data_IF_035631543294
#
_entry.id   IF_035631543294
#
_cell.length_a   1.000
_cell.length_b   1.000
_cell.length_c   1.000
_cell.angle_alpha   90.00
_cell.angle_beta   90.00
_cell.angle_gamma   90.00
#
_symmetry.space_group_name_H-M   'P 1'
#
loop_
_entity.id
_entity.type
_entity.pdbx_description
1 polymer ?
#
# COMPACT_ATOMS: atom_id res chain seq x y z
N UNK A 1 -15.85 -18.32 29.42
CA UNK A 1 -16.86 -17.61 28.61
C UNK A 1 -16.59 -17.87 27.39
N UNK A 2 -17.24 -18.73 26.07
CA UNK A 2 -16.49 -18.57 25.15
C UNK A 2 -17.65 -17.31 24.29
N UNK A 3 -16.21 -16.66 23.07
CA UNK A 3 -16.77 -15.65 22.84
C UNK A 3 -16.65 -15.87 21.15
N UNK A 4 -18.07 -16.18 20.52
CA UNK A 4 -18.09 -16.56 19.35
C UNK A 4 -17.71 -15.45 18.01
N UNK A 5 -17.62 -14.55 18.85
CA UNK A 5 -16.81 -13.30 17.24
C UNK A 5 -15.77 -13.40 17.30
N UNK A 6 -14.36 -13.70 17.96
CA UNK A 6 -13.04 -13.73 17.43
C UNK A 6 -12.83 -14.39 16.15
N UNK A 7 -12.49 -13.80 14.99
CA UNK A 7 -12.01 -14.73 13.50
C UNK A 7 -11.25 -15.33 14.14
N UNK A 8 -11.59 -17.08 13.33
CA UNK A 8 -10.53 -17.63 13.42
C UNK A 8 -9.49 -17.24 12.85
N UNK A 9 -8.51 -16.48 13.10
CA UNK A 9 -6.49 -15.91 12.68
C UNK A 9 -6.32 -17.64 12.69
N UNK A 10 -6.57 -18.44 11.32
CA UNK A 10 -6.00 -19.90 11.39
C UNK A 10 -4.25 -19.76 11.21
N UNK A 11 -4.04 -20.53 12.90
CA UNK A 11 -2.31 -20.08 12.51
C UNK A 11 -1.51 -20.38 11.32
N UNK A 12 -1.54 -19.07 10.70
CA UNK A 12 0.16 -18.90 9.59
C UNK A 12 1.21 -19.43 10.65
N UNK A 13 1.91 -20.11 10.25
CA UNK A 13 3.14 -20.50 10.77
C UNK A 13 3.90 -19.08 11.40
N UNK A 14 4.35 -18.67 12.73
CA UNK A 14 4.77 -17.92 13.00
C UNK A 14 6.28 -16.79 12.50
N UNK A 15 6.48 -17.39 11.20
CA UNK A 15 7.40 -16.97 10.34
C UNK A 15 6.73 -16.33 8.75
N UNK A 16 5.36 -16.65 8.46
CA UNK A 16 4.67 -16.87 7.17
C UNK A 16 4.18 -14.90 7.57
N UNK A 17 5.18 -13.78 6.98
CA UNK A 17 4.17 -12.70 6.65
C UNK A 17 3.25 -12.79 5.60
N UNK A 18 1.70 -12.64 5.79
CA UNK A 18 0.67 -12.57 5.21
C UNK A 18 0.30 -10.88 4.82
N UNK A 19 0.42 -10.83 3.19
CA UNK A 19 -0.17 -9.44 3.30
C UNK A 19 -1.61 -9.88 3.19
N UNK A 20 -2.62 -8.13 3.65
CA UNK A 20 -3.70 -8.20 3.58
C UNK A 20 -3.93 -7.55 2.47
N UNK A 21 -4.70 -8.21 1.11
CA UNK A 21 -5.25 -7.84 0.22
C UNK A 21 -6.66 -7.16 0.45
N UNK A 22 -6.81 -6.56 -0.49
CA UNK A 22 -7.84 -5.64 -0.38
C UNK A 22 -9.57 -6.62 -1.07
N UNK A 23 -8.44 -7.28 -1.93
CA UNK A 23 -9.58 -8.65 -2.69
C UNK A 23 -9.89 -9.69 -2.17
N UNK A 24 -9.57 -9.86 -1.13
CA UNK A 24 -9.77 -11.22 0.25
C UNK A 24 -11.20 -10.88 0.38
N UNK A 25 -11.80 -12.20 0.72
CA UNK A 25 -13.14 -12.17 1.46
C UNK A 25 -13.04 -11.55 2.87
N UNK A 26 -13.82 -11.11 2.98
CA UNK A 26 -13.59 -10.41 4.66
C UNK A 26 -13.55 -9.96 5.07
N UNK A 27 -12.52 -9.14 4.21
CA UNK A 27 -12.06 -7.47 4.54
C UNK A 27 -12.32 -6.52 5.07
N UNK A 28 -12.31 -5.75 6.13
CA UNK A 28 -13.25 -4.62 6.63
C UNK A 28 -12.86 -3.42 6.25
N UNK A 29 -14.69 -3.09 5.94
CA UNK A 29 -14.98 -1.97 4.77
C UNK A 29 -14.00 -0.97 4.98
N UNK A 30 -13.77 -0.66 6.35
CA UNK A 30 -12.78 0.93 6.29
C UNK A 30 -11.55 0.17 5.72
N UNK A 31 -11.04 -0.52 5.50
CA UNK A 31 -9.97 -1.34 5.12
C UNK A 31 -9.78 -0.45 3.64
N UNK A 32 -10.60 -1.69 3.03
CA UNK A 32 -10.69 -1.50 1.73
C UNK A 32 -10.89 0.38 1.09
N UNK A 33 -12.03 1.41 1.77
CA UNK A 33 -12.42 2.44 1.45
C UNK A 33 -10.86 3.25 1.55
N UNK A 34 -10.24 2.63 2.61
CA UNK A 34 -8.72 3.71 2.94
C UNK A 34 -8.27 3.26 1.68
N UNK A 35 -7.87 2.27 0.70
CA UNK A 35 -7.15 2.07 -0.10
C UNK A 35 -7.88 2.96 -2.02
N UNK A 36 -9.09 2.68 -2.19
CA UNK A 36 -9.72 3.87 -2.59
C UNK A 36 -10.04 4.85 -2.31
N UNK A 37 -9.59 5.43 -1.50
CA UNK A 37 -9.37 7.09 -0.92
C UNK A 37 -7.53 7.42 -1.29
N UNK A 38 -7.06 6.72 -1.16
CA UNK A 38 -5.59 6.77 -1.41
C UNK A 38 -5.88 6.91 -3.40
N UNK A 39 -6.55 6.14 -4.31
CA UNK A 39 -6.48 6.13 -4.96
C UNK A 39 -6.83 7.10 -5.51
N UNK A 40 -8.29 8.04 -5.11
CA UNK A 40 -8.40 8.87 -5.56
C UNK A 40 -7.27 10.37 -5.40
N UNK A 41 -6.65 10.22 -4.23
CA UNK A 41 -6.02 11.10 -3.82
C UNK A 41 -4.78 11.29 -5.55
N UNK A 42 -4.29 10.03 -5.53
CA UNK A 42 -3.42 9.91 -6.25
C UNK A 42 -4.04 10.19 -7.53
N UNK A 43 -5.19 10.44 -8.09
CA UNK A 43 -5.63 10.16 -9.58
C UNK A 43 -5.48 11.87 -9.27
N UNK A 44 -5.96 12.96 -8.65
CA UNK A 44 -6.41 13.49 -8.50
C UNK A 44 -4.59 14.49 -8.45
N UNK A 45 -3.57 13.75 -7.74
CA UNK A 45 -1.89 14.36 -7.75
C UNK A 45 -1.48 14.12 -9.37
N UNK A 46 -2.25 13.23 -9.84
CA UNK A 46 -1.51 12.68 -11.08
C UNK A 46 -2.13 13.51 -12.48
N UNK A 47 -3.51 13.35 -11.95
CA UNK A 47 -4.71 14.14 -13.52
C UNK A 47 -3.54 15.82 -13.67
N UNK A 48 -2.48 16.42 -12.36
CA UNK A 48 -2.27 17.52 -12.55
C UNK A 48 -0.73 17.32 -13.21
N UNK A 49 -0.29 16.39 -12.69
CA UNK A 49 1.34 16.29 -12.85
C UNK A 49 1.51 15.08 -13.61
N UNK A 50 0.73 14.56 -14.68
CA UNK A 50 0.85 13.86 -15.67
C UNK A 50 1.51 12.43 -14.77
N UNK A 51 2.18 12.69 -13.48
CA UNK A 51 2.93 11.29 -12.67
C UNK A 51 2.11 10.17 -12.97
N UNK A 52 3.01 8.80 -13.48
CA UNK A 52 2.56 7.75 -13.91
C UNK A 52 3.07 6.70 -12.97
N UNK A 53 4.78 6.45 -12.85
CA UNK A 53 5.85 6.20 -12.45
C UNK A 53 5.87 6.59 -11.21
N UNK A 54 5.77 5.76 -10.00
CA UNK A 54 5.94 6.12 -8.53
C UNK A 54 6.45 4.81 -7.77
N UNK A 55 7.78 5.36 -7.19
CA UNK A 55 8.36 4.20 -5.60
C UNK A 55 7.14 4.26 -4.49
N UNK A 56 7.50 3.78 -3.94
CA UNK A 56 6.86 3.38 -2.72
C UNK A 56 7.80 3.28 -1.88
N UNK A 57 8.49 3.85 -0.61
CA UNK A 57 9.25 3.36 0.15
C UNK A 57 8.82 4.02 1.28
N UNK A 58 9.64 3.74 2.67
CA UNK A 58 9.22 3.53 4.03
C UNK A 58 11.09 4.69 4.80
N UNK A 59 10.35 4.81 6.40
CA UNK A 59 11.78 5.28 6.99
C UNK A 59 12.31 3.74 7.60
N UNK A 60 11.63 3.06 7.69
CA UNK A 60 12.15 1.79 8.28
C UNK A 60 11.72 0.39 7.56
N UNK A 61 11.93 -0.91 8.03
CA UNK A 61 11.42 -1.69 7.43
C UNK A 61 10.12 -2.05 8.06
N UNK A 62 9.19 -2.94 7.80
CA UNK A 62 7.96 -3.25 8.52
C UNK A 62 6.50 -2.19 8.53
N UNK A 63 6.85 -0.75 8.12
CA UNK A 63 6.24 -0.19 7.78
C UNK A 63 4.70 -0.17 6.98
N UNK A 64 4.59 -1.72 6.58
CA UNK A 64 4.03 -1.88 5.52
C UNK A 64 4.05 -1.85 4.14
N UNK A 65 5.35 -0.90 3.51
CA UNK A 65 5.27 -0.68 2.00
C UNK A 65 4.69 -0.97 1.15
N UNK A 66 5.23 -2.65 0.96
CA UNK A 66 4.92 -3.96 0.30
C UNK A 66 3.26 -3.69 0.13
N UNK A 67 2.82 -4.15 1.52
CA UNK A 67 1.35 -4.16 1.45
C UNK A 67 0.65 -2.51 0.81
N UNK A 68 1.14 -1.48 0.90
CA UNK A 68 0.40 -0.46 0.27
C UNK A 68 0.89 -0.37 -1.33
N UNK A 69 1.99 -1.10 -1.82
CA UNK A 69 2.53 -1.20 -3.05
C UNK A 69 1.33 -2.24 -3.58
N UNK A 70 1.15 -3.11 -3.14
CA UNK A 70 0.02 -4.42 -3.73
C UNK A 70 -1.12 -3.67 -4.02
N UNK A 71 -1.63 -3.23 -2.64
CA UNK A 71 -2.97 -2.88 -2.63
C UNK A 71 -3.52 -1.36 -3.46
N UNK A 72 -2.96 -0.56 -3.53
CA UNK A 72 -2.32 0.04 -4.66
C UNK A 72 -2.68 0.22 -5.49
N UNK A 73 -1.82 -1.21 -6.23
CA UNK A 73 -1.83 -1.42 -7.59
C UNK A 73 -3.12 -2.43 -7.88
N UNK A 74 -3.83 -3.11 -6.88
CA UNK A 74 -5.45 -3.79 -6.82
C UNK A 74 -6.26 -2.60 -7.21
N UNK A 75 -6.16 -1.43 -6.22
CA UNK A 75 -7.29 -0.64 -6.66
C UNK A 75 -7.43 0.08 -7.87
N UNK A 76 -6.21 0.82 -8.46
CA UNK A 76 -6.17 1.01 -9.78
C UNK A 76 -6.52 0.53 -10.80
N UNK A 77 -6.36 -1.20 -10.73
CA UNK A 77 -6.61 -1.99 -11.81
C UNK A 77 -8.00 -2.47 -11.29
N UNK A 78 -8.97 -1.94 -10.21
CA UNK A 78 -10.51 -2.10 -10.31
C UNK A 78 -11.05 -1.30 -10.76
N UNK A 79 -10.24 -0.05 -11.08
CA UNK A 79 -10.78 1.35 -11.55
C UNK A 79 -10.12 1.35 -13.29
N UNK A 80 -10.14 -0.11 -13.25
CA UNK A 80 -9.64 -0.15 -15.24
C UNK A 80 -8.63 0.07 -15.60
N UNK A 81 -7.51 0.73 -14.58
CA UNK A 81 -5.91 1.00 -15.06
C UNK A 81 -5.53 -0.14 -15.72
N UNK A 82 -4.37 -0.41 -16.56
CA UNK A 82 -3.50 -1.37 -16.96
C UNK A 82 -2.20 -1.15 -15.60
N UNK A 83 -1.79 -1.79 -15.34
CA UNK A 83 -0.56 -1.73 -14.21
C UNK A 83 0.04 -2.42 -13.97
N UNK A 84 1.64 -1.94 -13.95
CA UNK A 84 2.77 -2.68 -13.94
C UNK A 84 2.93 -2.51 -12.33
N UNK A 85 3.20 -3.79 -11.50
CA UNK A 85 3.94 -3.81 -9.85
C UNK A 85 4.94 -4.02 -10.34
N UNK A 86 5.82 -3.83 -9.56
CA UNK A 86 7.67 -3.96 -9.74
C UNK A 86 8.17 -3.91 -8.69
N UNK A 87 8.82 -5.33 -8.64
CA UNK A 87 9.98 -5.70 -6.91
C UNK A 87 10.62 -5.05 -6.97
N UNK A 88 11.38 -3.95 -6.62
CA UNK A 88 12.41 -3.16 -6.50
C UNK A 88 13.37 -3.54 -5.30
N UNK A 89 12.76 -4.45 -4.41
CA UNK A 89 13.70 -4.43 -3.58
C UNK A 89 14.70 -6.05 -3.84
N UNK A 90 15.97 -5.04 -4.51
CA UNK A 90 16.65 -6.90 -5.15
C UNK A 90 17.46 -6.88 -3.84
N UNK A 91 17.32 -6.75 -2.56
CA UNK A 91 17.98 -7.44 -1.62
C UNK A 91 17.47 -7.92 -0.83
N UNK A 92 15.91 -7.93 -0.51
CA UNK A 92 15.56 -8.33 -0.32
C UNK A 92 13.56 -9.06 -0.54
N UNK A 93 13.58 -9.40 -1.57
CA UNK A 93 12.07 -9.68 -2.30
C UNK A 93 11.23 -10.12 -1.64
N UNK A 94 10.19 -9.71 -1.54
CA UNK A 94 8.96 -10.85 -0.92
C UNK A 94 7.75 -10.56 -1.65
N UNK A 95 7.54 -9.73 -2.71
CA UNK A 95 6.69 -9.72 -3.66
C UNK A 95 5.87 -11.14 -3.67
N UNK A 96 6.93 -11.48 -4.71
CA UNK A 96 6.40 -12.97 -5.51
C UNK A 96 6.25 -13.94 -4.65
N UNK A 97 6.60 -14.21 -3.35
CA UNK A 97 5.72 -15.24 -2.03
C UNK A 97 4.16 -14.80 -1.62
N UNK A 98 3.84 -13.21 -1.67
CA UNK A 98 2.46 -13.13 -1.25
C UNK A 98 1.78 -13.10 -2.86
N UNK A 99 2.17 -12.85 -4.08
CA UNK A 99 1.58 -13.08 -5.17
C UNK A 99 1.54 -13.98 -5.59
N UNK A 100 1.61 -15.10 -4.84
CA UNK A 100 2.37 -16.50 -5.74
C UNK A 100 2.83 -17.12 -7.10
N UNK A 101 4.04 -15.80 -7.10
CA UNK A 101 4.36 -16.06 -8.53
C UNK A 101 5.38 -16.72 -9.22
N UNK A 102 5.78 -17.82 -8.04
CA UNK A 102 6.93 -19.21 -8.40
C UNK A 102 7.93 -18.38 -7.93
N UNK A 103 9.25 -19.46 -7.67
CA UNK A 103 10.40 -19.32 -7.14
C UNK A 103 11.56 -19.23 -8.73
N UNK A 104 12.50 -18.22 -8.34
CA UNK A 104 13.73 -18.23 -9.23
C UNK A 104 12.79 -18.03 -11.20
N UNK A 105 12.14 -16.79 -10.86
CA UNK A 105 11.67 -16.10 -11.97
C UNK A 105 12.59 -14.97 -12.37
N UNK A 106 12.45 -15.02 -13.85
CA UNK A 106 13.04 -13.48 -14.21
C UNK A 106 12.70 -12.26 -13.64
N UNK A 107 13.68 -11.21 -13.78
CA UNK A 107 12.97 -9.86 -13.10
C UNK A 107 14.14 -9.01 -13.16
N UNK A 108 13.86 -7.54 -12.56
CA UNK A 108 14.15 -6.50 -12.66
C UNK A 108 16.08 -6.51 -12.58
N UNK A 109 16.42 -7.49 -11.94
CA UNK A 109 17.97 -7.56 -11.92
C UNK A 109 18.68 -8.24 -12.83
N UNK A 110 17.71 -9.54 -13.72
CA UNK A 110 18.21 -10.14 -14.93
C UNK A 110 18.15 -9.35 -16.31
N UNK A 111 16.99 -8.10 -16.38
CA UNK A 111 16.68 -7.73 -17.58
C UNK A 111 17.64 -6.20 -17.38
N UNK A 112 17.92 -6.21 -16.22
CA UNK A 112 19.13 -4.88 -16.16
C UNK A 112 20.61 -5.64 -16.62
N UNK A 113 20.81 -6.29 -15.98
CA UNK A 113 22.10 -7.10 -16.57
C UNK A 113 21.95 -8.05 -18.04
N UNK A 114 21.21 -7.78 -18.57
CA UNK A 114 20.95 -8.49 -19.90
C UNK A 114 21.04 -9.86 -20.27
N UNK A 115 20.69 -10.03 -19.25
CA UNK A 115 20.30 -11.40 -19.17
C UNK A 115 18.84 -12.07 -19.61
N UNK A 116 17.86 -11.23 -19.76
CA UNK A 116 16.40 -11.60 -20.63
C UNK A 116 15.89 -10.12 -21.10
N UNK A 117 14.77 -10.34 -21.95
CA UNK A 117 13.87 -8.71 -22.03
C UNK A 117 12.60 -8.53 -21.40
N UNK A 118 12.40 -7.51 -21.49
CA UNK A 118 10.96 -7.06 -20.31
C UNK A 118 10.05 -7.72 -20.23
N UNK A 119 9.51 -8.27 -21.80
CA UNK A 119 8.59 -9.41 -21.89
C UNK A 119 8.50 -11.06 -21.58
N UNK A 120 9.49 -11.39 -21.27
CA UNK A 120 10.30 -12.44 -20.98
C UNK A 120 9.92 -12.56 -19.07
N UNK A 121 10.07 -11.63 -18.54
CA UNK A 121 10.41 -11.53 -17.04
C UNK A 121 8.77 -11.04 -16.73
N UNK A 122 7.73 -10.44 -17.55
CA UNK A 122 6.52 -9.66 -17.13
C UNK A 122 5.54 -11.17 -16.61
N UNK A 123 4.66 -10.63 -15.79
CA UNK A 123 3.88 -12.03 -15.35
C UNK A 123 2.79 -11.20 -15.09
N UNK A 124 1.64 -11.38 -16.21
CA UNK A 124 0.45 -11.59 -16.20
C UNK A 124 -0.37 -11.94 -15.00
N UNK A 125 -0.88 -11.70 -13.58
CA UNK A 125 -1.90 -11.95 -12.75
C UNK A 125 -3.08 -11.66 -12.98
N UNK A 126 -3.66 -12.43 -13.61
CA UNK A 126 -5.13 -12.61 -13.64
C UNK A 126 -5.88 -12.47 -12.74
N UNK A 127 -6.09 -13.61 -11.79
CA UNK A 127 -6.63 -13.24 -10.51
C UNK A 127 -6.71 -11.47 -9.99
N UNK A 128 -5.87 -10.69 -10.28
CA UNK A 128 -5.49 -9.57 -9.67
C UNK A 128 -5.69 -8.61 -10.35
N UNK A 129 -6.05 -8.72 -11.52
CA UNK A 129 -6.06 -7.99 -13.03
C UNK A 129 -4.90 -7.04 -13.45
N UNK A 130 -3.65 -7.38 -12.53
CA UNK A 130 -2.29 -6.47 -12.83
C UNK A 130 -0.78 -7.53 -13.54
N UNK A 131 0.06 -6.87 -13.72
CA UNK A 131 1.01 -7.14 -14.17
C UNK A 131 2.51 -6.99 -13.37
N UNK A 132 2.52 -7.87 -12.64
CA UNK A 132 3.48 -8.25 -11.89
C UNK A 132 5.57 -8.43 -12.95
N UNK A 133 6.48 -7.35 -12.09
CA UNK A 133 8.01 -7.47 -12.43
C UNK A 133 8.25 -8.33 -11.35
N UNK A 134 8.97 -9.57 -11.20
CA UNK A 134 9.81 -9.64 -9.76
C UNK A 134 11.10 -9.01 -9.48
N UNK A 135 11.61 -8.70 -8.70
CA UNK A 135 12.87 -8.88 -8.43
C UNK A 135 13.86 -9.50 -9.10
N UNK A 136 13.93 -10.88 -9.49
CA UNK A 136 14.38 -11.59 -10.39
C UNK A 136 15.96 -12.14 -9.19
N UNK A 137 17.06 -12.29 -9.61
CA UNK A 137 17.86 -12.56 -9.02
C UNK A 137 18.86 -12.04 -7.68
N UNK A 138 19.13 -11.88 -7.05
CA UNK A 138 19.39 -11.30 -5.96
C UNK A 138 21.15 -10.61 -6.73
N UNK A 139 21.13 -9.86 -6.99
CA UNK A 139 22.55 -8.99 -7.48
C UNK A 139 23.83 -8.60 -6.02
N UNK A 140 25.19 -8.80 -6.63
CA UNK A 140 25.79 -8.40 -5.68
C UNK A 140 25.47 -6.81 -5.39
N UNK A 141 25.57 -6.16 -6.25
CA UNK A 141 25.52 -4.43 -6.42
C UNK A 141 23.86 -3.71 -7.15
N UNK A 142 22.99 -3.73 -5.85
CA UNK A 142 21.68 -3.76 -6.24
C UNK A 142 21.35 -2.00 -6.51
N UNK A 143 22.33 -1.10 -6.05
CA UNK A 143 21.81 0.52 -6.03
C UNK A 143 22.33 0.83 -7.79
N UNK A 144 23.56 0.01 -7.71
CA UNK A 144 24.77 0.45 -9.55
C UNK A 144 23.28 0.11 -10.26
N UNK A 145 22.76 -0.72 -10.41
CA UNK A 145 21.69 -1.68 -11.20
C UNK A 145 20.71 -0.95 -11.46
N UNK A 146 20.18 -0.21 -10.36
CA UNK A 146 19.05 0.54 -10.32
C UNK A 146 19.07 1.60 -10.79
N UNK A 147 20.57 2.30 -10.76
CA UNK A 147 21.06 3.90 -11.30
C UNK A 147 21.22 3.31 -12.87
N UNK A 148 21.50 2.80 -13.47
CA UNK A 148 21.81 2.24 -14.95
C UNK A 148 20.84 2.29 -15.52
N UNK A 149 21.61 3.47 -16.70
CA UNK A 149 21.00 3.43 -18.22
C UNK A 149 19.89 2.30 -18.69
N UNK A 150 20.25 0.85 -18.26
CA UNK A 150 19.42 0.12 -18.72
C UNK A 150 17.88 0.44 -17.73
N UNK A 151 18.14 0.42 -16.59
CA UNK A 151 17.34 0.26 -15.73
C UNK A 151 15.87 1.79 -16.12
N UNK A 152 16.76 3.11 -16.62
CA UNK A 152 16.03 3.88 -16.94
C UNK A 152 15.23 3.39 -18.65
N UNK A 153 15.55 2.62 -19.53
CA UNK A 153 15.22 2.43 -20.83
C UNK A 153 13.99 1.71 -20.14
N UNK A 154 14.20 0.44 -19.49
CA UNK A 154 12.80 -0.51 -18.59
C UNK A 154 11.88 0.56 -18.12
N UNK A 155 11.98 1.36 -17.45
CA UNK A 155 11.22 2.48 -16.63
C UNK A 155 10.16 2.97 -18.04
N UNK A 156 10.78 3.52 -18.58
CA UNK A 156 10.33 4.30 -20.09
C UNK A 156 9.09 3.06 -20.89
N UNK A 157 9.70 1.94 -20.87
CA UNK A 157 9.11 0.74 -21.75
C UNK A 157 7.95 0.95 -20.68
N UNK A 158 7.87 0.53 -19.75
CA UNK A 158 6.66 0.51 -18.25
C UNK A 158 5.97 1.83 -18.66
N UNK A 159 6.28 2.57 -18.93
CA UNK A 159 5.74 4.00 -18.84
C UNK A 159 4.51 3.81 -19.98
N UNK A 160 5.55 3.45 -20.72
CA UNK A 160 4.92 3.30 -22.96
C UNK A 160 3.55 2.61 -22.57
N UNK A 161 3.60 1.25 -22.18
CA UNK A 161 2.64 0.23 -21.87
C UNK A 161 1.51 0.00 -20.84
N UNK A 162 1.74 0.98 -19.48
CA UNK A 162 0.96 0.70 -18.40
C UNK A 162 0.16 2.30 -18.17
N UNK A 163 -0.76 2.29 -17.70
CA UNK A 163 -1.58 3.61 -17.42
C UNK A 163 -0.38 4.20 -15.67
N UNK A 164 -0.33 3.20 -14.87
CA UNK A 164 0.63 3.54 -14.10
C UNK A 164 1.29 2.10 -13.62
N UNK A 165 2.95 2.64 -13.22
CA UNK A 165 3.93 1.96 -12.54
C UNK A 165 4.35 2.26 -10.96
N UNK A 166 4.02 1.05 -10.61
CA UNK A 166 4.41 0.82 -8.87
C UNK A 166 5.80 0.29 -8.44
N UNK A 167 6.80 1.13 -8.01
CA UNK A 167 8.37 0.24 -8.07
C UNK A 167 8.00 0.28 -6.69
N UNK A 168 8.16 -0.84 -6.06
CA UNK A 168 8.57 -1.41 -4.19
C UNK A 168 9.50 -1.09 -3.97
N UNK A 169 10.37 -0.47 -3.41
CA UNK A 169 11.38 -0.12 -2.83
C UNK A 169 12.13 -0.32 -1.47
N UNK A 170 13.41 -0.38 -1.05
CA UNK A 170 13.72 -0.92 0.39
C UNK A 170 13.37 0.80 1.12
N UNK A 171 13.08 0.32 2.57
CA UNK A 171 13.38 1.66 3.48
C UNK A 171 14.37 2.46 3.00
N UNK A 172 14.37 3.73 3.05
CA UNK A 172 15.56 4.87 2.45
C UNK A 172 16.44 5.26 3.71
N UNK A 173 16.10 4.70 5.15
CA UNK A 173 17.12 4.75 6.07
C UNK A 173 17.97 3.80 6.11
N UNK A 174 17.78 2.62 5.43
CA UNK A 174 18.99 1.78 5.32
C UNK A 174 19.64 1.19 3.90
N UNK A 175 19.10 1.92 2.81
CA UNK A 175 19.79 1.93 2.04
C UNK A 175 19.25 3.04 0.92
N UNK A 176 20.05 3.45 -0.03
CA UNK A 176 19.87 4.41 -1.66
C UNK A 176 18.84 3.99 -2.12
N UNK A 177 18.41 3.16 -2.08
CA UNK A 177 18.06 2.39 -3.42
C UNK A 177 16.90 2.94 -3.73
N UNK A 178 15.47 3.37 -3.06
CA UNK A 178 14.80 4.24 -3.51
C UNK A 178 14.91 5.40 -3.90
N UNK A 179 15.80 6.36 -3.22
CA UNK A 179 16.28 7.67 -3.94
C UNK A 179 16.91 7.32 -5.24
N UNK A 180 18.08 6.28 -5.97
CA UNK A 180 17.66 5.90 -7.39
C UNK A 180 16.92 5.90 -7.86
N UNK A 181 15.93 5.05 -7.22
CA UNK A 181 14.56 5.12 -8.25
C UNK A 181 14.12 6.17 -8.17
N UNK A 182 13.72 7.00 -6.81
CA UNK A 182 13.11 7.83 -7.05
C UNK A 182 13.28 9.42 -8.27
N UNK A 183 14.32 9.27 -8.59
CA UNK A 183 15.03 10.20 -9.73
C UNK A 183 15.00 10.14 -11.21
N UNK A 184 14.08 8.88 -11.36
CA UNK A 184 13.73 8.10 -12.29
C UNK A 184 12.20 8.50 -12.62
N UNK A 185 11.52 8.46 -11.64
CA UNK A 185 10.37 8.43 -11.53
C UNK A 185 9.61 9.65 -11.78
N UNK A 186 8.70 9.57 -11.73
CA UNK A 186 7.61 10.79 -10.89
C UNK A 186 7.66 11.46 -9.59
N UNK A 187 7.69 10.35 -9.16
CA UNK A 187 7.99 10.72 -7.03
C UNK A 187 7.44 9.83 -6.61
N UNK A 188 7.96 10.12 -4.78
CA UNK A 188 7.71 8.73 -4.31
C UNK A 188 6.77 9.03 -2.91
N UNK A 189 5.79 7.76 -3.20
CA UNK A 189 4.83 7.58 -1.88
C UNK A 189 5.88 7.06 -0.81
N UNK A 190 5.58 7.92 0.12
CA UNK A 190 5.89 7.90 1.50
C UNK A 190 5.29 6.96 2.70
N UNK A 191 5.47 5.93 2.69
CA UNK A 191 4.84 5.17 3.89
C UNK A 191 5.19 4.77 5.79
N UNK A 192 4.25 5.74 6.38
CA UNK A 192 4.61 5.95 7.44
C UNK A 192 3.97 4.57 8.29
N UNK A 193 4.58 4.29 9.56
CA UNK A 193 3.73 3.28 10.18
C UNK A 193 3.44 3.90 11.79
N UNK A 194 2.25 4.07 11.98
CA UNK A 194 1.58 4.31 13.23
C UNK A 194 2.32 4.18 14.54
N UNK A 195 3.19 5.07 15.31
CA UNK A 195 3.73 4.82 16.49
C UNK A 195 4.69 3.63 16.53
N UNK A 196 5.58 3.82 15.70
CA UNK A 196 6.99 2.37 15.40
C UNK A 196 7.76 3.30 14.94
N UNK A 197 8.35 4.38 14.04
CA UNK A 197 9.30 5.15 13.93
C UNK A 197 9.40 6.53 14.14
N UNK A 198 10.35 6.84 15.59
CA UNK A 198 10.53 8.29 16.19
C UNK A 198 10.25 9.33 14.80
N UNK A 199 9.54 10.49 15.22
CA UNK A 199 9.24 11.48 14.13
C UNK A 199 10.75 12.24 13.37
N UNK A 200 11.73 12.09 14.28
CA UNK A 200 12.49 12.56 13.98
C UNK A 200 13.63 11.57 12.81
N UNK A 201 13.23 10.65 13.18
CA UNK A 201 13.97 9.49 11.92
C UNK A 201 12.66 9.72 10.86
N UNK A 202 11.60 9.79 10.65
CA UNK A 202 10.69 10.19 9.51
C UNK A 202 10.61 11.36 8.90
N UNK A 203 11.21 12.58 9.50
CA UNK A 203 11.53 13.50 8.95
C UNK A 203 13.17 13.38 8.10
N UNK A 204 13.99 12.81 8.68
CA UNK A 204 15.51 12.80 8.35
C UNK A 204 14.95 11.96 7.08
N UNK A 205 14.41 11.09 6.92
CA UNK A 205 13.78 9.93 5.71
C UNK A 205 13.80 10.76 4.53
N UNK A 206 12.60 11.73 5.58
CA UNK A 206 11.79 12.63 4.10
C UNK A 206 12.46 13.60 3.70
N UNK A 207 13.83 14.44 4.67
CA UNK A 207 14.62 15.13 3.83
C UNK A 207 15.56 14.42 3.04
N UNK A 208 16.23 13.29 3.29
CA UNK A 208 17.00 12.29 2.62
C UNK A 208 16.71 12.00 1.12
N UNK A 209 15.23 12.12 1.13
CA UNK A 209 14.37 12.10 -0.53
C UNK A 209 14.09 13.13 -1.19
N UNK A 210 14.35 14.57 -0.28
CA UNK A 210 13.67 15.97 -0.77
C UNK A 210 15.53 16.20 -1.34
N UNK A 211 16.35 15.86 -0.39
CA UNK A 211 17.94 16.53 -0.99
C UNK A 211 18.32 15.66 -1.87
N UNK A 212 17.67 14.38 -2.08
CA UNK A 212 18.34 13.73 -3.15
C UNK A 212 17.97 13.97 -5.14
N UNK A 213 16.82 15.13 -4.68
CA UNK A 213 16.16 15.52 -5.80
C UNK A 213 14.64 14.55 -5.80
N UNK A 214 14.41 13.75 -5.28
CA UNK A 214 12.66 12.84 -5.08
C UNK A 214 11.76 13.69 -4.95
N UNK A 215 10.67 13.84 -5.62
CA UNK A 215 9.57 14.40 -5.51
C UNK A 215 8.87 13.36 -4.23
N UNK A 216 8.41 14.08 -3.22
CA UNK A 216 7.67 13.20 -2.28
C UNK A 216 5.92 13.86 -2.28
N UNK A 217 5.97 13.01 -3.02
CA UNK A 217 3.98 12.74 -3.63
C UNK A 217 3.03 13.19 -2.41
N UNK A 218 2.76 12.48 -1.20
CA UNK A 218 2.49 12.29 -0.14
C UNK A 218 2.98 10.92 0.95
N UNK A 219 2.04 10.68 1.40
CA UNK A 219 2.66 10.28 2.86
C UNK A 219 1.24 9.24 3.01
N UNK A 220 1.87 7.80 3.44
CA UNK A 220 0.54 6.57 3.88
C UNK A 220 0.42 6.32 5.23
N UNK A 221 -0.49 6.45 6.09
CA UNK A 221 -0.19 5.83 7.46
C UNK A 221 -0.74 4.95 7.70
N UNK A 222 -0.27 4.13 7.88
CA UNK A 222 -0.18 2.53 7.92
C UNK A 222 -0.77 2.30 9.73
N UNK A 223 -1.25 0.92 9.58
CA UNK A 223 -1.38 0.75 11.38
C UNK A 223 -2.22 1.98 12.13
N UNK A 224 -3.00 3.08 11.83
CA UNK A 224 -3.83 3.84 12.34
C UNK A 224 -4.66 3.14 13.45
N UNK A 225 -4.63 3.21 14.02
CA UNK A 225 -5.87 3.02 15.55
C UNK A 225 -6.62 4.40 15.48
N UNK A 226 -7.72 4.66 15.35
CA UNK A 226 -8.79 5.84 15.04
C UNK A 226 -9.32 5.83 16.56
N UNK A 227 -9.11 4.84 17.13
CA UNK A 227 -9.88 4.60 18.47
C UNK A 227 -8.95 4.83 19.33
N UNK A 228 -7.83 5.13 19.82
CA UNK A 228 -6.99 5.60 20.09
C UNK A 228 -6.90 7.03 20.27
N UNK A 229 -6.72 7.17 18.63
CA UNK A 229 -6.50 8.32 18.40
C UNK A 229 -7.68 9.61 18.63
N UNK A 230 -8.92 9.11 18.71
CA UNK A 230 -10.37 9.80 19.13
C UNK A 230 -10.24 10.57 20.53
N UNK A 231 -8.85 10.12 21.62
CA UNK A 231 -9.00 10.61 22.56
C UNK A 231 -8.51 12.31 22.90
N UNK A 232 -8.33 13.22 22.02
CA UNK A 232 -7.88 14.09 21.49
C UNK A 232 -8.16 15.43 20.38
N UNK A 233 -9.30 14.43 19.11
CA UNK A 233 -9.34 15.58 18.29
C UNK A 233 -10.70 15.21 17.46
N UNK A 234 -11.54 16.28 16.85
CA UNK A 234 -13.15 15.96 16.00
C UNK A 234 -12.78 15.47 14.89
N UNK A 235 -11.39 15.62 14.45
CA UNK A 235 -11.02 15.37 13.26
C UNK A 235 -11.58 13.58 13.40
N UNK A 236 -11.30 12.93 13.87
CA UNK A 236 -11.53 11.54 13.70
C UNK A 236 -13.03 11.02 13.85
N UNK A 237 -14.08 11.84 14.30
CA UNK A 237 -15.60 11.79 14.86
C UNK A 237 -16.04 11.87 12.87
N UNK A 238 -15.39 13.12 11.97
CA UNK A 238 -16.14 13.26 10.74
C UNK A 238 -16.10 11.67 10.00
N UNK A 239 -14.22 11.62 10.44
CA UNK A 239 -13.94 10.26 9.10
C UNK A 239 -14.78 8.28 9.26
N UNK A 240 -15.13 8.48 10.77
CA UNK A 240 -16.12 7.37 10.94
C UNK A 240 -17.89 7.91 11.00
N UNK A 241 -18.07 8.77 10.89
CA UNK A 241 -19.53 9.37 11.05
C UNK A 241 -19.65 9.25 8.97
N UNK A 242 -19.13 9.00 8.41
CA UNK A 242 -19.18 8.72 6.81
C UNK A 242 -19.23 7.41 6.56
N UNK A 243 -18.13 6.61 7.11
CA UNK A 243 -18.12 5.08 7.13
C UNK A 243 -19.26 4.37 7.71
N UNK A 244 -20.19 4.90 8.67
CA UNK A 244 -21.03 4.80 9.34
C UNK A 244 -22.60 4.53 8.55
N UNK A 245 -22.70 5.82 7.65
CA UNK A 245 -23.88 5.94 7.27
C UNK A 245 -24.21 5.00 5.65
N UNK A 246 -23.14 3.81 5.42
CA UNK A 246 -23.47 3.11 4.40
C UNK A 246 -23.37 1.49 5.04
N UNK A 247 -23.06 1.26 6.59
CA UNK A 247 -22.50 0.37 7.22
C UNK A 247 -23.97 -0.43 8.18
N UNK A 248 -23.77 -1.34 8.09
CA UNK A 248 -24.91 -1.77 9.38
C UNK A 248 -24.65 -1.33 10.84
N UNK A 249 -25.25 -0.37 11.44
CA UNK A 249 -24.76 0.56 12.50
C UNK A 249 -24.46 -0.76 13.69
N UNK A 250 -23.78 -0.54 14.45
CA UNK A 250 -22.38 -1.79 15.61
C UNK A 250 -24.43 -1.57 16.38
N UNK A 251 -24.01 -3.08 16.88
CA UNK A 251 -25.17 -3.51 17.76
C UNK A 251 -25.25 -2.46 19.35
N UNK A 252 -24.07 -1.89 19.94
CA UNK A 252 -24.56 -1.02 20.99
C UNK A 252 -25.39 0.07 20.43
N UNK A 253 -25.68 0.70 19.20
CA UNK A 253 -26.41 1.77 18.47
C UNK A 253 -27.40 0.95 18.71
N UNK A 254 -27.53 0.05 18.57
CA UNK A 254 -29.35 -0.78 18.51
C UNK A 254 -29.92 -0.63 19.87
N UNK A 255 -28.90 -1.00 20.95
CA UNK A 255 -29.57 -0.81 22.06
C UNK A 255 -29.94 0.08 22.62
N UNK A 256 -28.98 1.13 22.77
CA UNK A 256 -30.05 2.91 23.02
C UNK A 256 -31.26 2.98 22.31
N UNK A 257 -31.28 2.36 20.85
CA UNK A 257 -32.22 2.80 20.06
C UNK A 257 -33.45 2.31 20.78
N UNK A 258 -33.48 1.20 21.35
CA UNK A 258 -34.42 0.18 21.65
C UNK A 258 -34.83 0.77 23.43
N UNK A 259 -34.11 1.13 24.04
CA UNK A 259 -34.12 2.02 25.42
C UNK A 259 -34.89 3.03 24.95
N UNK A 260 -34.68 3.91 24.09
CA UNK A 260 -35.22 5.02 23.70
C UNK A 260 -36.66 5.17 23.40
N UNK A 261 -37.02 3.88 22.61
CA UNK A 261 -38.57 3.76 22.43
C UNK A 261 -39.74 3.35 23.19
N UNK A 262 -38.73 2.59 24.51
CA UNK A 262 -39.71 1.52 25.50
C UNK A 262 -40.34 3.06 26.92
N UNK A 263 -39.11 4.05 26.52
CA UNK A 263 -39.47 5.28 27.45
C UNK A 263 -40.65 6.53 26.60
N UNK A 264 -40.62 6.42 25.59
CA UNK A 264 -41.92 7.16 24.86
C UNK A 264 -43.24 6.20 24.59
N UNK A 265 -43.11 5.40 25.12
CA UNK A 265 -44.45 5.08 25.27
C UNK A 265 -44.85 4.40 26.46
N UNK A 266 -44.63 5.04 27.73
CA UNK A 266 -44.22 4.96 29.13
C UNK A 266 -45.23 6.48 29.42
N UNK A 267 -45.64 7.88 28.90
CA UNK A 267 -45.75 9.04 28.76
C UNK A 267 -47.37 9.49 28.21
N UNK A 268 -48.75 8.54 27.86
CA UNK A 268 -49.90 9.20 27.67
C UNK A 268 -50.62 8.76 29.42
N UNK A 269 -51.00 10.23 29.58
CA UNK A 269 -51.53 10.23 30.95
C UNK A 269 -53.11 9.81 30.21
N UNK A 270 -53.42 8.86 31.23
CA UNK A 270 -55.20 8.62 31.17
C UNK A 270 -56.09 9.95 31.87
N UNK A 271 -56.70 10.46 30.73
CA UNK A 271 -57.44 11.51 31.14
C UNK A 271 -58.93 10.86 30.17
#
# INVERSE_FOLDING_TARGET
MWNPFKPKIENSDPGQRSLQLISQKGMPFAYVEAYKSLRTNLNFLTSSTGARAIVVTSTMPEEAKSNVSVNLALTLAEDGKNIALVDCDLRKPVLHKYLKAGHNVKGVSNIVSNQCKLEEALLRLEQFKITFLPAGTPPPNPSELLGSARMQQMIQQLRATFDYVIFDAPPISMVTDAAVIGNQVDGALFVVRSSYAPAESVEAAVKKLKDTGVKVLGAVLTRYDAKTALKGSNYAYNYYSYGYSYGTPPRWIRRHRKARKSESTQSQPKG
#
